data_IF_991217477847
#
_entry.id   IF_991217477847
#
_cell.length_a   1.000
_cell.length_b   1.000
_cell.length_c   1.000
_cell.angle_alpha   90.00
_cell.angle_beta   90.00
_cell.angle_gamma   90.00
#
_symmetry.space_group_name_H-M   'P 1'
#
loop_
_entity.id
_entity.type
_entity.pdbx_description
1 polymer ?
#
# COMPACT_ATOMS: atom_id res chain seq x y z
N UNK A 1 3.88 13.06 -36.72
CA UNK A 1 3.29 14.44 -35.67
C UNK A 1 2.88 13.77 -34.44
N UNK A 2 3.41 14.12 -33.19
CA UNK A 2 2.73 13.89 -31.85
C UNK A 2 1.13 14.37 -31.72
N UNK A 3 0.39 13.33 -31.26
CA UNK A 3 -0.76 13.42 -31.06
C UNK A 3 -0.46 13.77 -29.74
N UNK A 4 -1.69 14.70 -29.54
CA UNK A 4 -2.11 14.93 -28.23
C UNK A 4 -2.32 13.50 -26.80
N UNK A 5 -1.49 14.12 -26.16
CA UNK A 5 -1.80 12.55 -25.03
C UNK A 5 -2.88 13.11 -24.02
N UNK A 6 -3.29 12.29 -23.75
CA UNK A 6 -4.80 12.25 -22.66
C UNK A 6 -4.67 11.55 -21.88
N UNK A 7 -4.63 11.69 -20.33
CA UNK A 7 -4.53 11.06 -19.30
C UNK A 7 -5.46 11.05 -18.52
N UNK A 8 -6.01 9.92 -18.04
CA UNK A 8 -6.87 10.57 -16.76
C UNK A 8 -6.31 9.31 -15.73
N UNK A 9 -7.10 9.55 -14.22
CA UNK A 9 -6.48 8.82 -13.41
C UNK A 9 -8.10 8.90 -12.40
N UNK A 10 -8.67 7.55 -11.62
CA UNK A 10 -9.75 7.41 -10.85
C UNK A 10 -8.74 7.52 -9.48
N UNK A 11 -9.33 8.19 -8.47
CA UNK A 11 -8.89 8.13 -7.53
C UNK A 11 -10.04 8.02 -6.30
N UNK A 12 -9.57 7.16 -5.14
CA UNK A 12 -10.72 6.46 -4.42
C UNK A 12 -10.14 6.74 -3.03
N UNK A 13 -10.54 7.25 -2.09
CA UNK A 13 -10.03 7.02 -0.81
C UNK A 13 -11.65 7.01 0.09
N UNK A 14 -10.97 6.29 1.08
CA UNK A 14 -12.27 5.78 2.23
C UNK A 14 -12.18 5.89 3.73
N UNK A 15 -12.24 6.83 4.31
CA UNK A 15 -11.73 7.59 5.83
C UNK A 15 -13.23 6.87 6.78
N UNK A 16 -12.77 7.03 7.93
CA UNK A 16 -13.83 6.82 9.10
C UNK A 16 -14.50 8.05 9.24
N UNK A 17 -16.07 8.01 9.65
CA UNK A 17 -16.66 9.28 9.26
C UNK A 17 -16.51 10.41 10.38
N UNK A 18 -15.47 10.31 11.14
CA UNK A 18 -14.59 11.45 11.92
C UNK A 18 -13.51 11.83 11.18
N UNK A 19 -12.95 11.52 10.24
CA UNK A 19 -12.22 11.36 9.50
C UNK A 19 -10.67 11.17 10.79
N UNK A 20 -10.77 10.64 11.18
CA UNK A 20 -9.14 9.64 11.93
C UNK A 20 -8.70 8.75 11.53
N UNK A 21 -9.76 8.04 11.28
CA UNK A 21 -8.58 6.73 10.38
C UNK A 21 -8.60 7.26 8.75
N UNK A 22 -7.56 6.14 8.08
CA UNK A 22 -7.59 5.76 6.70
C UNK A 22 -7.25 4.73 6.30
N UNK A 23 -8.87 3.85 5.72
CA UNK A 23 -8.53 3.08 5.80
C UNK A 23 -8.24 2.19 4.56
N UNK A 24 -8.58 3.13 3.13
CA UNK A 24 -7.65 3.37 1.77
C UNK A 24 -7.42 4.30 1.64
N UNK A 25 -6.77 4.09 0.00
CA UNK A 25 -6.40 5.08 -1.15
C UNK A 25 -5.97 4.08 -2.54
N UNK A 26 -6.92 4.65 -2.99
CA UNK A 26 -6.71 4.04 -4.84
C UNK A 26 -6.56 4.22 -5.71
N UNK A 27 -5.64 4.17 -6.78
CA UNK A 27 -5.01 5.41 -7.61
C UNK A 27 -5.20 3.95 -8.81
N UNK A 28 -6.02 4.02 -10.47
CA UNK A 28 -6.11 3.81 -11.01
C UNK A 28 -5.90 4.68 -12.21
N UNK A 29 -4.94 4.23 -13.41
CA UNK A 29 -4.30 5.01 -14.07
C UNK A 29 -4.60 4.58 -15.54
N UNK A 30 -4.60 3.03 -15.63
CA UNK A 30 -5.17 1.78 -16.61
C UNK A 30 -5.84 0.74 -16.48
N UNK A 31 -7.40 0.71 -15.94
CA UNK A 31 -7.81 -0.54 -15.99
C UNK A 31 -7.52 -1.77 -16.64
N UNK A 32 -6.80 -1.56 -17.82
CA UNK A 32 -6.64 -2.57 -18.70
C UNK A 32 -5.19 -3.66 -18.17
N UNK A 33 -4.47 -2.95 -17.35
CA UNK A 33 -3.10 -3.34 -16.61
C UNK A 33 -3.76 -3.96 -15.04
N UNK A 34 -2.70 -4.99 -14.71
CA UNK A 34 -2.31 -5.63 -13.49
C UNK A 34 -2.26 -4.39 -12.28
N UNK A 35 -3.72 -4.49 -11.21
CA UNK A 35 -3.50 -3.33 -10.32
C UNK A 35 -2.92 -3.80 -8.52
N UNK A 36 -2.24 -3.78 -7.91
CA UNK A 36 -1.85 -3.98 -6.85
C UNK A 36 -2.09 -3.75 -5.42
N UNK A 37 -2.10 -4.49 -4.80
CA UNK A 37 -2.04 -3.85 -3.37
C UNK A 37 -0.87 -3.39 -2.68
N UNK A 38 -0.49 -2.34 -2.02
CA UNK A 38 0.69 -2.16 -1.20
C UNK A 38 0.37 -2.11 0.15
N UNK A 39 0.85 -2.94 0.82
CA UNK A 39 0.74 -2.60 3.00
C UNK A 39 1.72 -1.58 3.47
N UNK A 40 1.88 -0.40 3.64
CA UNK A 40 2.55 0.27 4.43
C UNK A 40 2.71 0.33 5.75
N UNK A 41 3.00 1.22 6.42
CA UNK A 41 3.45 1.44 8.16
C UNK A 41 1.99 2.19 8.83
N UNK A 42 1.66 3.01 8.16
CA UNK A 42 1.02 4.37 9.04
C UNK A 42 0.24 5.44 7.68
N UNK A 43 -1.00 5.83 7.88
CA UNK A 43 -1.33 6.53 6.66
C UNK A 43 -1.01 7.84 7.43
N UNK A 44 -1.81 8.89 6.12
CA UNK A 44 -1.74 10.39 6.12
C UNK A 44 -2.59 10.56 6.11
N UNK A 45 -2.73 12.14 6.52
CA UNK A 45 -3.96 12.97 6.14
C UNK A 45 -4.25 12.97 4.01
N UNK A 46 -3.04 12.48 3.41
CA UNK A 46 -3.52 12.73 2.17
C UNK A 46 -4.87 12.01 1.56
N UNK A 47 -5.92 12.38 0.86
CA UNK A 47 -6.50 11.98 0.66
C UNK A 47 -6.94 11.05 -1.18
N UNK A 48 -5.41 11.00 -1.48
CA UNK A 48 -5.15 10.73 -2.73
C UNK A 48 -5.49 11.85 -3.89
N UNK A 49 -5.57 12.82 -3.65
CA UNK A 49 -5.33 14.08 -5.04
C UNK A 49 -4.35 14.69 -4.29
N UNK A 50 -3.94 15.01 -2.73
CA UNK A 50 -2.76 15.55 -2.62
C UNK A 50 -1.95 13.92 -2.37
N UNK A 51 -0.68 14.27 -2.77
CA UNK A 51 0.40 13.39 -2.40
C UNK A 51 0.84 13.59 -1.63
N UNK A 52 1.40 12.88 -0.68
CA UNK A 52 2.31 12.65 -0.16
C UNK A 52 3.78 12.29 -0.38
N UNK A 53 5.00 12.12 0.09
CA UNK A 53 6.07 11.59 -0.53
C UNK A 53 6.26 9.90 -0.54
N UNK A 54 5.32 9.40 0.34
CA UNK A 54 5.42 8.19 0.21
C UNK A 54 4.24 7.86 -0.84
N UNK A 55 3.14 8.38 -1.12
CA UNK A 55 2.21 8.24 -2.33
C UNK A 55 2.46 8.37 -3.85
N UNK A 56 3.56 9.45 -3.86
CA UNK A 56 4.46 9.86 -5.42
C UNK A 56 5.01 8.88 -5.09
N UNK A 57 6.45 8.04 -4.42
CA UNK A 57 6.89 6.94 -4.37
C UNK A 57 6.20 5.43 -4.87
N UNK A 58 5.62 5.62 -4.33
CA UNK A 58 4.60 3.77 -4.70
C UNK A 58 4.07 4.26 -6.11
N UNK A 59 3.59 5.53 -6.42
CA UNK A 59 2.98 5.84 -8.19
C UNK A 59 3.61 5.47 -9.29
N UNK A 60 5.17 6.09 -8.94
CA UNK A 60 5.94 6.57 -10.27
C UNK A 60 6.72 5.05 -9.86
N UNK A 61 6.88 4.44 -9.48
CA UNK A 61 7.71 3.16 -9.42
C UNK A 61 6.69 1.85 -9.71
N UNK A 62 5.30 1.81 -9.05
CA UNK A 62 4.22 0.97 -9.57
C UNK A 62 4.20 1.15 -10.84
N UNK A 63 4.07 2.22 -11.49
CA UNK A 63 4.05 2.55 -12.93
C UNK A 63 5.03 2.45 -13.69
N UNK A 64 6.56 2.58 -13.62
CA UNK A 64 7.24 2.08 -14.28
C UNK A 64 7.59 0.38 -13.98
N UNK A 65 6.92 -0.62 -12.79
CA UNK A 65 7.39 -1.59 -12.98
C UNK A 65 5.69 -2.28 -13.57
N UNK A 66 4.55 -1.41 -14.69
CA UNK A 66 3.93 -2.05 -15.68
C UNK A 66 3.00 -1.71 -15.03
N UNK A 67 2.65 -1.38 -13.60
CA UNK A 67 1.14 -1.60 -13.01
C UNK A 67 0.07 -0.71 -13.69
N UNK A 68 -1.03 -0.73 -13.70
CA UNK A 68 -2.23 -0.08 -13.93
C UNK A 68 -2.97 1.00 -12.57
N UNK A 69 -2.27 0.62 -11.66
CA UNK A 69 -3.00 1.22 -10.24
C UNK A 69 -2.55 0.01 -9.51
N UNK A 70 -2.70 1.01 -8.19
CA UNK A 70 -2.38 0.37 -6.59
C UNK A 70 -3.80 0.59 -5.89
N UNK A 71 -4.08 -0.45 -4.69
CA UNK A 71 -4.45 0.34 -3.74
C UNK A 71 -3.90 0.24 -2.29
N UNK A 72 -3.26 0.95 -1.88
CA UNK A 72 -2.53 1.62 -0.46
C UNK A 72 -3.33 1.57 0.44
N UNK A 73 -3.37 0.43 1.53
CA UNK A 73 -3.66 0.04 2.68
C UNK A 73 -2.53 0.18 3.94
N UNK A 74 -3.04 0.22 5.23
CA UNK A 74 -1.63 0.23 5.94
C UNK A 74 -1.82 -0.65 7.02
N UNK A 75 -0.75 -1.03 8.31
CA UNK A 75 -0.56 -2.07 9.04
C UNK A 75 -1.45 -1.24 10.35
N UNK A 76 -1.64 -0.55 10.56
CA UNK A 76 -2.44 0.57 11.01
C UNK A 76 -3.41 1.55 10.63
N UNK A 77 -4.80 1.51 10.51
CA UNK A 77 -5.68 2.80 9.99
C UNK A 77 -5.32 4.27 10.49
N UNK A 78 -5.06 4.64 12.01
CA UNK A 78 -5.30 5.73 12.76
C UNK A 78 -3.91 6.70 11.90
N UNK A 79 -4.75 7.77 11.26
CA UNK A 79 -3.75 9.27 11.54
C UNK A 79 -2.90 9.32 12.98
N UNK A 80 -3.15 9.21 13.81
CA UNK A 80 -2.37 9.24 14.73
C UNK A 80 -0.99 8.62 15.60
N UNK A 81 -0.94 7.17 14.59
CA UNK A 81 0.09 6.71 14.71
C UNK A 81 -0.21 5.09 15.17
N UNK A 82 0.87 4.59 15.90
CA UNK A 82 0.42 3.10 16.85
C UNK A 82 -0.43 3.22 18.09
N UNK A 83 -1.59 2.93 18.11
CA UNK A 83 -2.56 2.86 19.21
C UNK A 83 -4.11 2.65 18.86
N UNK A 84 -4.76 2.60 17.47
CA UNK A 84 -5.63 2.54 17.00
C UNK A 84 -6.65 1.90 17.88
N UNK A 85 -7.75 2.44 17.12
CA UNK A 85 -9.36 2.11 18.29
C UNK A 85 -9.28 0.86 17.49
N UNK A 86 -9.35 -0.70 18.45
CA UNK A 86 -9.69 -2.41 17.98
C UNK A 86 -10.77 -2.44 16.65
N UNK A 87 -11.90 -1.50 17.38
CA UNK A 87 -12.95 -1.86 16.48
C UNK A 87 -12.13 -0.95 14.77
N UNK A 88 -11.52 0.27 15.02
CA UNK A 88 -11.36 0.67 13.50
C UNK A 88 -10.35 -0.13 12.63
N UNK A 89 -9.45 -0.78 13.63
CA UNK A 89 -8.68 -1.97 12.89
C UNK A 89 -9.61 -3.21 12.16
N UNK A 90 -10.60 -3.30 12.93
CA UNK A 90 -11.73 -4.42 12.34
C UNK A 90 -11.94 -4.05 10.56
N UNK A 91 -12.99 -2.73 10.98
CA UNK A 91 -13.29 -1.93 9.94
C UNK A 91 -11.57 -1.99 8.63
N UNK A 92 -10.49 -1.76 9.02
CA UNK A 92 -9.57 -1.88 7.83
C UNK A 92 -9.48 -2.91 7.50
N UNK A 93 -9.54 -4.10 8.73
CA UNK A 93 -9.30 -5.28 7.89
C UNK A 93 -10.19 -5.67 6.53
N UNK A 94 -11.37 -5.43 7.17
CA UNK A 94 -12.54 -5.78 6.29
C UNK A 94 -12.81 -4.91 4.68
N UNK A 95 -11.98 -3.87 4.54
CA UNK A 95 -11.65 -3.01 3.64
C UNK A 95 -10.61 -3.63 2.62
N UNK A 96 -9.65 -4.02 3.53
CA UNK A 96 -8.16 -5.04 3.50
C UNK A 96 -9.08 -6.41 2.02
N UNK A 97 -9.71 -6.91 3.12
CA UNK A 97 -10.44 -8.42 2.55
C UNK A 97 -11.07 -8.01 1.23
N UNK A 98 -11.73 -6.96 0.93
CA UNK A 98 -12.74 -6.63 0.00
C UNK A 98 -11.88 -5.59 -1.27
N UNK A 99 -10.87 -5.17 -0.81
CA UNK A 99 -9.97 -4.75 -1.87
C UNK A 99 -9.27 -5.98 -2.36
N UNK A 100 -8.83 -6.91 -1.85
CA UNK A 100 -7.76 -7.65 -2.26
C UNK A 100 -8.18 -8.66 -2.83
N UNK A 101 -9.80 -8.97 -2.82
CA UNK A 101 -10.29 -9.85 -3.72
C UNK A 101 -10.45 -9.49 -5.25
N UNK A 102 -10.08 -8.59 -5.38
CA UNK A 102 -9.83 -8.21 -6.95
C UNK A 102 -8.43 -8.06 -6.96
N UNK A 103 -7.33 -8.60 -6.33
CA UNK A 103 -6.17 -8.29 -6.87
C UNK A 103 -5.61 -9.73 -6.38
N UNK A 104 -4.15 -10.03 -7.47
CA UNK A 104 -3.96 -11.06 -7.53
C UNK A 104 -2.70 -11.29 -6.28
N UNK A 105 -2.15 -9.56 -6.91
CA UNK A 105 -0.58 -9.57 -6.07
C UNK A 105 -0.84 -8.32 -4.56
N UNK A 106 -0.05 -8.89 -3.69
CA UNK A 106 0.18 -7.72 -2.72
C UNK A 106 1.76 -7.33 -2.25
N UNK A 107 1.91 -6.11 -2.76
CA UNK A 107 3.63 -5.91 -1.67
C UNK A 107 3.22 -4.86 -0.01
N UNK A 108 4.15 -6.14 0.14
CA UNK A 108 4.52 -5.03 1.82
C UNK A 108 5.52 -4.56 1.78
N UNK A 109 5.00 -3.18 2.24
CA UNK A 109 6.28 -2.40 2.01
C UNK A 109 6.37 -1.60 3.35
N UNK A 110 6.79 -2.21 4.52
CA UNK A 110 7.22 -1.84 6.02
C UNK A 110 8.04 -2.06 6.07
N UNK A 111 9.37 -2.44 5.71
CA UNK A 111 10.93 -2.19 5.74
C UNK A 111 10.95 -3.13 7.52
N UNK A 112 11.96 -2.79 8.34
CA UNK A 112 11.24 -3.30 8.61
C UNK A 112 10.90 -3.16 10.33
N UNK A 113 9.95 -2.32 10.29
CA UNK A 113 9.15 -1.89 10.96
C UNK A 113 8.31 -3.12 12.06
N UNK A 114 7.95 -4.63 11.21
CA UNK A 114 6.74 -5.22 11.45
C UNK A 114 7.86 -6.24 12.25
N UNK A 115 8.95 -6.26 12.08
CA UNK A 115 10.05 -7.41 12.40
C UNK A 115 10.42 -6.60 14.13
N UNK A 116 10.21 -5.20 14.31
CA UNK A 116 11.03 -4.44 15.44
C UNK A 116 10.08 -4.17 16.60
N UNK A 117 8.37 -4.20 15.80
CA UNK A 117 7.35 -4.17 16.73
C UNK A 117 6.00 -5.14 16.36
N UNK A 118 6.03 -5.74 17.80
CA UNK A 118 5.57 -7.02 17.93
C UNK A 118 4.06 -6.61 18.00
N UNK A 119 3.16 -5.51 18.46
CA UNK A 119 2.32 -5.16 18.02
C UNK A 119 2.03 -4.68 16.50
N UNK A 120 3.18 -4.32 15.58
CA UNK A 120 2.58 -4.46 13.99
C UNK A 120 2.86 -5.54 13.63
N UNK A 121 3.58 -6.58 13.93
CA UNK A 121 3.98 -7.85 14.07
C UNK A 121 2.50 -8.63 13.80
N UNK A 122 1.75 -8.67 15.33
CA UNK A 122 0.62 -9.27 15.05
C UNK A 122 0.01 -8.65 14.21
N UNK A 123 -0.05 -7.57 13.94
CA UNK A 123 -1.34 -6.96 13.37
C UNK A 123 -1.03 -7.59 11.84
N UNK A 124 0.26 -7.94 11.20
CA UNK A 124 0.39 -7.73 9.87
C UNK A 124 0.44 -9.39 9.82
N UNK A 125 0.34 -10.20 11.03
CA UNK A 125 -0.22 -11.45 11.07
C UNK A 125 -1.91 -11.53 10.22
N UNK A 126 -2.48 -11.11 11.10
CA UNK A 126 -3.91 -10.56 10.67
C UNK A 126 -4.32 -10.34 9.57
N UNK A 127 -3.14 -9.45 9.16
CA UNK A 127 -3.82 -9.00 7.62
C UNK A 127 -3.54 -10.09 6.56
N UNK A 128 -2.27 -11.27 6.82
CA UNK A 128 -2.08 -11.89 5.42
C UNK A 128 -2.67 -13.24 5.99
N UNK A 129 -3.68 -13.18 7.22
CA UNK A 129 -4.67 -14.48 7.01
C UNK A 129 -5.90 -13.92 6.46
N UNK A 130 -6.40 -12.60 5.93
CA UNK A 130 -7.19 -12.21 5.44
C UNK A 130 -6.82 -12.11 3.53
N UNK A 131 -5.42 -12.18 3.44
CA UNK A 131 -4.95 -11.94 2.21
C UNK A 131 -4.35 -13.25 1.60
N UNK A 132 -5.21 -14.40 2.21
CA UNK A 132 -4.68 -15.87 1.66
C UNK A 132 -4.85 -15.95 0.60
N UNK A 133 -3.98 -16.56 0.05
CA UNK A 133 -3.94 -17.55 -1.63
C UNK A 133 -3.44 -15.99 -2.84
N UNK A 134 -2.84 -14.74 -1.91
CA UNK A 134 -2.21 -13.73 -3.10
C UNK A 134 -0.76 -13.75 -2.90
N UNK A 135 -0.39 -13.58 -3.94
CA UNK A 135 1.03 -13.30 -4.23
C UNK A 135 1.83 -12.34 -3.37
N UNK A 136 2.74 -13.00 -2.48
CA UNK A 136 3.06 -11.46 -1.53
C UNK A 136 4.75 -11.28 -2.12
N UNK A 137 4.82 -10.14 -2.01
CA UNK A 137 6.03 -9.59 -2.97
C UNK A 137 6.64 -8.31 -1.47
N UNK A 138 7.79 -8.51 -1.42
CA UNK A 138 8.62 -8.00 -0.23
C UNK A 138 9.28 -6.58 -1.15
N UNK A 139 8.85 -5.31 -0.49
CA UNK A 139 9.63 -3.85 -1.06
C UNK A 139 11.15 -4.30 -0.61
N UNK A 140 12.02 -4.05 -1.34
CA UNK A 140 13.76 -4.44 -0.96
C UNK A 140 14.06 -3.09 -1.86
N UNK A 141 15.09 -2.74 -0.65
CA UNK A 141 17.09 -2.05 -1.59
C UNK A 141 17.27 -2.93 -2.79
N UNK A 142 18.75 -2.00 -3.13
CA UNK A 142 19.32 -2.26 -4.01
C UNK A 142 20.64 -3.53 -3.70
N UNK A 143 20.08 -4.13 -2.00
CA UNK A 143 21.09 -5.02 -1.33
C UNK A 143 20.34 -6.33 -1.37
N UNK A 144 18.81 -6.18 -1.55
CA UNK A 144 18.25 -7.02 -1.28
C UNK A 144 17.72 -6.94 0.46
N UNK A 145 17.83 -6.17 1.17
CA UNK A 145 17.03 -6.05 2.58
C UNK A 145 15.71 -5.54 2.24
N UNK A 146 15.06 -5.45 3.37
CA UNK A 146 14.05 -5.41 3.53
C UNK A 146 13.68 -3.17 3.44
N UNK A 147 12.73 -2.82 2.95
CA UNK A 147 12.88 -1.54 2.83
C UNK A 147 11.16 -0.99 2.82
N UNK A 148 11.34 0.07 2.96
CA UNK A 148 9.72 1.26 2.91
C UNK A 148 10.20 2.37 1.72
N UNK A 149 9.01 2.50 1.37
CA UNK A 149 8.70 3.64 0.04
C UNK A 149 10.10 4.85 0.64
N UNK A 150 10.11 5.41 2.08
CA UNK A 150 10.70 6.45 2.07
C UNK A 150 12.06 6.03 2.28
N UNK A 151 12.81 5.52 2.30
CA UNK A 151 14.17 5.00 2.61
C UNK A 151 15.13 5.63 1.18
N UNK A 152 16.06 6.74 1.87
CA UNK A 152 16.77 7.55 0.59
C UNK A 152 17.28 6.82 -0.38
N UNK A 153 17.73 5.52 0.52
CA UNK A 153 18.79 4.52 -0.41
C UNK A 153 18.50 3.75 -1.59
N UNK A 154 16.24 3.88 -1.83
CA UNK A 154 15.57 3.14 -2.86
C UNK A 154 15.98 3.99 -4.14
N UNK A 155 17.19 3.84 -4.60
CA UNK A 155 17.85 4.82 -6.02
C UNK A 155 17.02 4.05 -7.30
N UNK A 156 15.57 5.21 -7.36
CA UNK A 156 15.04 5.60 -8.00
C UNK A 156 13.87 4.41 -8.52
N UNK A 157 14.12 3.01 -8.86
CA UNK A 157 12.97 1.75 -9.21
C UNK A 157 13.18 1.61 -7.93
N UNK A 158 11.98 0.32 -7.58
CA UNK A 158 11.41 -0.42 -6.82
C UNK A 158 11.66 -2.11 -7.15
N UNK A 159 12.82 -2.87 -6.40
CA UNK A 159 12.47 -3.83 -6.22
C UNK A 159 12.12 -4.82 -5.41
N UNK A 160 11.61 -5.69 -6.07
CA UNK A 160 10.34 -6.61 -5.43
C UNK A 160 10.94 -8.21 -5.51
N UNK A 161 10.87 -8.84 -4.19
CA UNK A 161 10.89 -10.23 -4.01
C UNK A 161 9.93 -11.10 -3.70
N UNK A 162 9.35 -11.90 -4.39
CA UNK A 162 8.60 -12.68 -4.14
C UNK A 162 8.86 -13.56 -2.28
N UNK A 163 7.66 -13.34 -1.72
CA UNK A 163 7.69 -14.25 0.01
C UNK A 163 7.26 -15.69 0.22
N UNK A 164 7.72 -16.29 0.57
CA UNK A 164 7.25 -17.71 1.07
C UNK A 164 6.33 -17.31 2.42
N UNK A 165 6.46 -16.32 2.71
CA UNK A 165 5.56 -15.75 4.08
C UNK A 165 3.86 -16.50 4.47
#
# INVERSE_FOLDING_TARGET
MKQAEQTTMLIESKFSADGQNRYMVKRVWDAKKRQVMVISNYPTSANGIQSDLTMMKITNNLYELGYGGFVLCNVFSSLKGAGGDPKREETALGVIRLEAAHLDEVILATGTFTKKNKRAEKRLQRLLVVLDNKTVKLLVDGHGNLSHPLKPIMKNKWSLVESEL
#
